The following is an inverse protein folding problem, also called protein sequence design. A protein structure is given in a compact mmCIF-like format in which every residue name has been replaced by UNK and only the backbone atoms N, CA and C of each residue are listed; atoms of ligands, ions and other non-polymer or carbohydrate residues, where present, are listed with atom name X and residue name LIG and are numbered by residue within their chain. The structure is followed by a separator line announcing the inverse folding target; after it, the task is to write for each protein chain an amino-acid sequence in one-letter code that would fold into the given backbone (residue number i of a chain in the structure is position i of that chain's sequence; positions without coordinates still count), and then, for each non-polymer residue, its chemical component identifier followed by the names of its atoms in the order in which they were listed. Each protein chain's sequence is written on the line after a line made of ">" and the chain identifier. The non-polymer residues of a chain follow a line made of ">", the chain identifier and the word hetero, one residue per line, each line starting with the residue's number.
data_IF_559754781600
#
_entry.id   IF_559754781600
#
_cell.length_a   1.000
_cell.length_b   1.000
_cell.length_c   1.000
_cell.angle_alpha   90.00
_cell.angle_beta   90.00
_cell.angle_gamma   90.00
#
_symmetry.space_group_name_H-M   'P 1'
#
loop_
_entity.id
_entity.type
_entity.pdbx_description
1 polymer ?
#
# COMPACT_ATOMS: atom_id res chain seq x y z
N UNK A 1 -114.65 -58.75 33.01
CA UNK A 1 -115.44 -58.95 31.95
C UNK A 1 -114.72 -59.66 30.58
N UNK A 2 -115.00 -60.69 30.39
CA UNK A 2 -114.47 -61.72 28.78
C UNK A 2 -114.77 -60.47 27.37
N UNK A 3 -114.33 -60.40 26.69
CA UNK A 3 -114.05 -61.19 25.32
C UNK A 3 -112.82 -61.47 24.16
N UNK A 4 -112.59 -62.30 24.20
CA UNK A 4 -112.14 -63.03 22.80
C UNK A 4 -111.93 -62.36 21.54
N UNK A 5 -111.44 -61.96 20.82
CA UNK A 5 -111.45 -61.95 19.16
C UNK A 5 -109.61 -61.66 18.48
N UNK A 6 -109.68 -62.99 18.32
CA UNK A 6 -108.84 -63.86 16.57
C UNK A 6 -108.26 -62.91 15.64
N UNK A 7 -107.03 -62.86 15.49
CA UNK A 7 -106.30 -63.52 15.01
C UNK A 7 -106.21 -63.06 12.77
N UNK A 8 -105.37 -62.98 12.37
CA UNK A 8 -104.89 -63.33 11.16
C UNK A 8 -103.02 -63.00 11.18
N UNK A 9 -102.35 -63.76 10.66
CA UNK A 9 -101.51 -64.12 10.10
C UNK A 9 -101.29 -64.84 8.62
N UNK A 10 -100.12 -63.76 7.83
CA UNK A 10 -98.97 -64.95 7.01
C UNK A 10 -99.22 -64.57 5.32
N UNK A 11 -98.67 -64.91 4.70
CA UNK A 11 -97.30 -64.99 4.96
C UNK A 11 -96.12 -64.77 3.81
N UNK A 12 -94.60 -65.02 4.59
CA UNK A 12 -93.62 -64.65 3.88
C UNK A 12 -93.27 -66.11 2.27
N UNK A 13 -93.11 -65.71 1.30
CA UNK A 13 -92.07 -65.67 0.45
C UNK A 13 -91.15 -65.37 -0.62
N UNK A 14 -90.19 -65.18 -0.50
CA UNK A 14 -88.63 -65.78 -1.56
C UNK A 14 -89.31 -65.07 -2.81
N UNK A 15 -87.91 -64.76 -3.73
CA UNK A 15 -87.64 -64.52 -4.85
C UNK A 15 -87.36 -63.43 -5.50
N UNK A 16 -86.26 -63.00 -6.44
CA UNK A 16 -85.71 -63.27 -7.52
C UNK A 16 -84.59 -62.18 -7.09
N UNK A 17 -83.03 -62.24 -7.56
CA UNK A 17 -81.84 -61.81 -8.20
C UNK A 17 -82.14 -60.42 -9.21
N UNK A 18 -81.12 -59.88 -8.99
CA UNK A 18 -80.39 -58.91 -10.09
C UNK A 18 -79.38 -58.57 -9.52
N UNK A 19 -78.23 -59.25 -10.03
CA UNK A 19 -76.90 -58.74 -10.19
C UNK A 19 -76.86 -57.80 -11.36
N UNK A 20 -76.74 -56.37 -10.81
CA UNK A 20 -75.50 -55.62 -11.26
C UNK A 20 -74.65 -54.33 -11.03
N UNK A 21 -73.46 -55.06 -11.65
CA UNK A 21 -72.12 -53.58 -11.14
C UNK A 21 -72.05 -53.06 -9.89
N UNK A 22 -70.72 -53.35 -9.13
CA UNK A 22 -69.71 -52.22 -8.47
C UNK A 22 -68.67 -52.01 -9.63
N UNK A 23 -68.20 -51.13 -9.18
CA UNK A 23 -66.83 -50.61 -10.10
C UNK A 23 -67.29 -49.89 -11.01
N UNK A 24 -66.64 -48.14 -10.63
CA UNK A 24 -65.97 -47.16 -11.46
C UNK A 24 -66.43 -45.52 -10.20
N UNK A 25 -65.83 -46.03 -9.47
CA UNK A 25 -65.94 -44.14 -8.68
C UNK A 25 -64.20 -44.18 -8.48
N UNK A 26 -63.17 -44.68 -8.41
CA UNK A 26 -62.04 -44.52 -7.74
C UNK A 26 -61.28 -43.53 -9.07
N UNK A 27 -61.26 -43.34 -9.67
CA UNK A 27 -60.63 -42.38 -11.50
C UNK A 27 -61.33 -41.12 -11.43
N UNK A 28 -62.11 -40.51 -10.51
CA UNK A 28 -62.32 -39.15 -10.77
C UNK A 28 -61.92 -38.14 -9.30
N UNK A 29 -60.76 -38.68 -8.13
CA UNK A 29 -60.25 -37.93 -7.43
C UNK A 29 -59.23 -37.65 -8.03
N UNK A 30 -58.16 -38.38 -8.25
CA UNK A 30 -56.80 -38.29 -9.45
C UNK A 30 -57.40 -37.29 -10.63
N UNK A 31 -58.39 -37.34 -11.16
CA UNK A 31 -58.16 -36.01 -12.22
C UNK A 31 -58.77 -35.12 -12.17
N UNK A 32 -59.75 -34.48 -10.48
CA UNK A 32 -59.64 -33.32 -10.40
C UNK A 32 -58.45 -32.33 -9.55
N UNK A 33 -57.94 -33.50 -8.68
CA UNK A 33 -56.67 -33.15 -7.87
C UNK A 33 -55.49 -32.73 -9.36
N UNK A 34 -55.39 -33.49 -10.08
CA UNK A 34 -54.54 -32.83 -11.48
C UNK A 34 -54.52 -31.60 -12.49
N UNK A 35 -56.33 -31.19 -11.77
CA UNK A 35 -57.09 -29.57 -12.98
C UNK A 35 -56.42 -28.77 -11.74
N UNK A 36 -56.83 -29.12 -10.45
CA UNK A 36 -56.48 -28.19 -9.32
C UNK A 36 -55.34 -27.53 -9.05
N UNK A 37 -54.17 -28.57 -9.17
CA UNK A 37 -52.75 -28.06 -9.36
C UNK A 37 -52.26 -27.44 -10.49
N UNK A 38 -52.61 -27.88 -11.65
CA UNK A 38 -52.68 -27.01 -12.66
C UNK A 38 -52.54 -25.24 -12.45
N UNK A 39 -54.09 -25.33 -11.76
CA UNK A 39 -54.49 -23.92 -12.19
C UNK A 39 -53.25 -23.23 -10.66
N UNK A 40 -53.07 -23.72 -9.66
CA UNK A 40 -52.19 -23.26 -8.46
C UNK A 40 -50.65 -22.98 -8.88
N UNK A 41 -50.56 -24.03 -10.17
CA UNK A 41 -48.97 -23.65 -10.70
C UNK A 41 -49.20 -22.13 -11.75
N UNK A 42 -50.13 -22.24 -11.96
CA UNK A 42 -50.67 -20.86 -13.14
C UNK A 42 -50.37 -19.63 -12.26
N UNK A 43 -51.37 -19.86 -11.08
CA UNK A 43 -51.62 -18.51 -10.32
C UNK A 43 -49.97 -18.10 -9.21
N UNK A 44 -48.98 -19.03 -9.10
CA UNK A 44 -48.02 -18.94 -8.34
C UNK A 44 -47.15 -18.50 -9.63
N UNK A 45 -46.86 -18.64 -10.76
CA UNK A 45 -46.13 -18.37 -12.11
C UNK A 45 -46.84 -16.68 -12.14
N UNK A 46 -48.02 -16.27 -12.06
CA UNK A 46 -48.12 -14.85 -12.72
C UNK A 46 -47.95 -14.07 -11.37
N UNK A 47 -47.95 -14.80 -9.82
CA UNK A 47 -47.40 -13.79 -8.68
C UNK A 47 -45.71 -13.97 -9.01
N UNK A 48 -45.20 -14.54 -9.63
CA UNK A 48 -43.81 -14.63 -9.85
C UNK A 48 -43.50 -13.59 -11.02
N UNK A 49 -44.16 -13.55 -11.71
CA UNK A 49 -43.96 -12.42 -12.94
C UNK A 49 -44.59 -11.59 -12.87
N UNK A 50 -45.34 -11.04 -11.56
CA UNK A 50 -45.48 -9.81 -10.95
C UNK A 50 -44.47 -9.00 -9.89
N UNK A 51 -43.41 -10.04 -9.89
CA UNK A 51 -42.56 -9.83 -9.26
C UNK A 51 -43.00 -10.04 -7.69
N UNK A 52 -43.96 -10.94 -6.97
CA UNK A 52 -45.13 -10.83 -6.03
C UNK A 52 -44.06 -12.40 -5.39
N UNK A 53 -43.07 -12.20 -5.10
CA UNK A 53 -42.27 -13.34 -4.99
C UNK A 53 -42.71 -14.07 -3.28
N UNK A 54 -43.12 -13.49 -2.36
CA UNK A 54 -43.50 -14.19 -1.32
C UNK A 54 -44.57 -15.00 -1.79
N UNK A 55 -45.71 -14.43 -1.98
CA UNK A 55 -46.82 -14.80 -2.49
C UNK A 55 -46.89 -16.26 -3.41
N UNK A 56 -45.88 -16.01 -4.32
CA UNK A 56 -45.81 -16.89 -5.58
C UNK A 56 -44.67 -18.61 -4.72
N UNK A 57 -43.80 -18.02 -3.46
CA UNK A 57 -43.27 -19.24 -3.17
C UNK A 57 -44.69 -19.83 -2.36
N UNK A 58 -45.16 -18.67 -1.65
CA UNK A 58 -46.66 -19.65 -0.41
C UNK A 58 -47.60 -20.82 -1.30
N UNK A 59 -48.04 -20.17 -2.63
CA UNK A 59 -48.37 -21.30 -3.45
C UNK A 59 -47.70 -22.46 -4.23
N UNK A 60 -46.35 -22.01 -4.06
CA UNK A 60 -45.84 -23.48 -4.81
C UNK A 60 -45.24 -24.07 -3.29
N UNK A 61 -45.30 -23.81 -2.07
CA UNK A 61 -45.13 -24.13 -0.73
C UNK A 61 -46.89 -25.16 -1.03
N UNK A 62 -47.97 -24.77 -1.00
CA UNK A 62 -49.06 -25.39 -0.88
C UNK A 62 -49.17 -26.67 -1.92
N UNK A 63 -48.35 -26.69 -3.03
CA UNK A 63 -48.43 -27.59 -4.24
C UNK A 63 -47.85 -28.69 -3.98
N UNK A 64 -46.17 -28.40 -2.99
CA UNK A 64 -45.28 -28.86 -2.48
C UNK A 64 -46.23 -30.36 -1.77
N UNK A 65 -47.22 -29.90 -0.46
CA UNK A 65 -47.77 -30.27 0.56
C UNK A 65 -48.98 -30.95 -0.11
N UNK A 66 -50.02 -30.58 -1.22
CA UNK A 66 -51.20 -30.73 -1.21
C UNK A 66 -50.62 -32.35 -2.41
N UNK A 67 -49.86 -31.58 -3.36
CA UNK A 67 -50.04 -32.64 -4.41
C UNK A 67 -47.97 -33.52 -4.48
N UNK A 68 -48.09 -34.37 -4.04
CA UNK A 68 -46.56 -34.59 -3.55
C UNK A 68 -45.89 -35.14 -4.77
N UNK A 69 -46.77 -36.08 -5.46
CA UNK A 69 -46.22 -35.89 -7.21
C UNK A 69 -46.11 -35.43 -8.11
N UNK A 70 -45.89 -34.17 -7.85
CA UNK A 70 -45.56 -32.63 -8.63
C UNK A 70 -45.03 -31.71 -8.22
N UNK A 71 -44.62 -32.14 -6.71
CA UNK A 71 -43.70 -31.20 -6.15
C UNK A 71 -42.37 -31.11 -6.35
N UNK A 72 -41.58 -32.03 -7.25
CA UNK A 72 -40.04 -31.59 -7.64
C UNK A 72 -39.93 -30.65 -8.39
N UNK A 73 -41.07 -30.28 -9.52
CA UNK A 73 -41.56 -28.89 -10.10
C UNK A 73 -41.77 -27.95 -9.16
N UNK A 74 -42.18 -27.58 -8.38
CA UNK A 74 -43.00 -26.68 -7.17
C UNK A 74 -41.34 -26.50 -6.46
N UNK A 75 -40.58 -27.47 -5.83
CA UNK A 75 -39.22 -27.42 -5.18
C UNK A 75 -38.44 -26.63 -6.62
N UNK A 76 -38.06 -26.92 -7.69
CA UNK A 76 -37.20 -26.04 -8.47
C UNK A 76 -37.61 -24.75 -8.66
N UNK A 77 -39.08 -24.17 -9.05
CA UNK A 77 -39.52 -23.20 -8.78
C UNK A 77 -38.86 -22.32 -8.13
N UNK A 78 -39.37 -23.01 -6.72
CA UNK A 78 -39.42 -22.43 -5.41
C UNK A 78 -37.85 -21.90 -5.16
N UNK A 79 -36.84 -22.89 -5.52
CA UNK A 79 -35.29 -22.97 -5.43
C UNK A 79 -34.79 -21.24 -6.17
N UNK A 80 -35.20 -21.56 -7.48
CA UNK A 80 -34.87 -20.32 -8.24
C UNK A 80 -35.75 -18.95 -7.88
N UNK A 81 -36.94 -19.03 -6.98
CA UNK A 81 -37.35 -17.86 -7.00
C UNK A 81 -36.36 -17.47 -5.22
N UNK A 82 -36.24 -17.97 -4.69
CA UNK A 82 -35.35 -17.95 -3.44
C UNK A 82 -33.61 -17.28 -4.26
N UNK A 83 -33.34 -17.57 -5.47
CA UNK A 83 -32.11 -17.18 -6.05
C UNK A 83 -32.37 -15.84 -6.60
N UNK A 84 -33.30 -15.61 -6.51
CA UNK A 84 -33.79 -15.13 -8.03
C UNK A 84 -33.33 -13.18 -7.20
N UNK A 85 -32.33 -12.81 -8.13
CA UNK A 85 -31.58 -11.64 -7.92
C UNK A 85 -32.97 -10.36 -7.20
N UNK A 86 -33.58 -10.49 -8.12
CA UNK A 86 -34.33 -9.07 -7.91
C UNK A 86 -35.67 -9.19 -6.49
N UNK A 87 -35.30 -11.03 -5.76
CA UNK A 87 -35.97 -10.77 -5.01
C UNK A 87 -35.09 -10.39 -4.00
N UNK A 88 -35.58 -9.00 -3.13
CA UNK A 88 -34.96 -8.45 -1.92
C UNK A 88 -34.88 -9.64 -1.15
N UNK A 89 -36.15 -10.19 -0.90
CA UNK A 89 -36.10 -11.76 0.39
C UNK A 89 -35.45 -12.49 -0.44
N UNK A 90 -34.31 -12.59 -1.33
CA UNK A 90 -33.51 -13.86 -1.52
C UNK A 90 -32.76 -14.23 -0.69
N UNK A 91 -32.74 -15.77 -0.62
CA UNK A 91 -32.70 -16.58 0.54
C UNK A 91 -31.35 -18.02 -0.24
N UNK A 92 -30.29 -17.76 -0.40
CA UNK A 92 -29.37 -19.39 -1.18
C UNK A 92 -29.36 -20.36 0.10
N UNK A 93 -29.67 -19.80 0.71
CA UNK A 93 -29.45 -21.36 1.44
C UNK A 93 -30.90 -22.01 1.36
N UNK A 94 -32.13 -21.15 1.59
CA UNK A 94 -33.06 -22.07 1.57
C UNK A 94 -33.45 -22.58 -0.30
N UNK A 95 -32.56 -21.86 -1.56
CA UNK A 95 -32.87 -22.26 -2.74
C UNK A 95 -32.02 -23.78 -2.74
N UNK A 96 -30.54 -23.18 -1.86
CA UNK A 96 -30.42 -24.91 -1.83
C UNK A 96 -31.22 -26.14 -1.07
N UNK A 97 -31.45 -25.72 -0.46
CA UNK A 97 -32.61 -26.87 0.26
C UNK A 97 -33.20 -27.13 -0.43
N UNK A 98 -34.51 -26.38 -0.81
CA UNK A 98 -35.19 -26.60 -2.22
C UNK A 98 -34.66 -27.51 -3.14
N UNK A 99 -33.26 -27.53 -4.00
CA UNK A 99 -32.59 -28.35 -5.10
C UNK A 99 -31.93 -29.53 -4.38
N UNK A 100 -31.37 -29.35 -3.12
CA UNK A 100 -30.95 -30.37 -1.98
C UNK A 100 -32.34 -31.93 -2.19
N UNK A 101 -33.26 -31.12 -1.89
CA UNK A 101 -34.59 -31.82 -1.56
C UNK A 101 -35.18 -32.45 -2.74
N UNK A 102 -35.15 -31.87 -3.72
CA UNK A 102 -35.56 -32.24 -4.82
C UNK A 102 -34.71 -33.05 -5.55
N UNK A 103 -33.72 -33.47 -5.50
CA UNK A 103 -32.41 -34.12 -5.65
C UNK A 103 -32.43 -35.46 -5.12
N UNK A 104 -32.51 -35.23 -4.24
CA UNK A 104 -32.96 -36.81 -2.41
C UNK A 104 -34.22 -37.17 -3.00
N UNK A 105 -35.40 -36.25 -3.05
CA UNK A 105 -36.29 -37.14 -3.10
C UNK A 105 -37.23 -37.56 -4.27
N UNK A 106 -36.57 -36.90 -5.40
CA UNK A 106 -36.67 -36.97 -6.99
C UNK A 106 -36.15 -37.37 -7.78
N UNK A 107 -35.14 -38.70 -7.87
CA UNK A 107 -33.89 -38.80 -8.36
C UNK A 107 -34.02 -39.30 -9.77
N UNK A 108 -35.09 -39.18 -10.20
CA UNK A 108 -35.76 -39.58 -11.78
C UNK A 108 -36.09 -38.23 -12.37
N UNK A 109 -36.39 -36.78 -11.60
CA UNK A 109 -36.87 -35.70 -12.02
C UNK A 109 -36.30 -35.12 -13.24
N UNK A 110 -37.00 -34.70 -14.13
CA UNK A 110 -35.84 -33.84 -15.26
C UNK A 110 -35.46 -32.78 -15.15
N UNK A 111 -35.99 -32.10 -13.58
CA UNK A 111 -34.93 -30.78 -13.12
C UNK A 111 -33.76 -31.25 -12.60
N UNK A 112 -33.25 -32.12 -11.93
CA UNK A 112 -32.30 -33.22 -11.41
C UNK A 112 -31.12 -32.45 -11.66
N UNK A 113 -30.60 -32.44 -12.99
CA UNK A 113 -29.42 -31.98 -13.44
C UNK A 113 -29.26 -30.39 -13.76
N UNK A 114 -30.32 -29.51 -14.22
CA UNK A 114 -30.46 -28.18 -13.70
C UNK A 114 -30.30 -27.68 -12.39
N UNK A 115 -30.41 -28.63 -10.79
CA UNK A 115 -30.63 -28.40 -9.58
C UNK A 115 -29.42 -28.64 -9.21
N UNK A 116 -28.40 -29.79 -10.32
CA UNK A 116 -27.40 -29.97 -9.62
C UNK A 116 -26.00 -28.59 -9.83
N UNK A 117 -26.64 -28.32 -11.65
CA UNK A 117 -25.55 -27.19 -11.80
C UNK A 117 -26.14 -25.93 -11.14
N UNK A 118 -27.16 -25.70 -10.82
CA UNK A 118 -27.51 -24.26 -9.53
C UNK A 118 -27.25 -24.06 -8.43
N UNK A 119 -27.14 -25.62 -7.48
CA UNK A 119 -26.28 -25.96 -6.71
C UNK A 119 -24.89 -25.35 -6.68
N UNK A 120 -24.04 -25.73 -7.65
CA UNK A 120 -22.45 -25.35 -7.65
C UNK A 120 -22.60 -23.81 -8.35
N UNK A 121 -23.70 -23.44 -8.84
CA UNK A 121 -23.50 -21.79 -9.05
C UNK A 121 -23.49 -20.67 -8.28
N UNK A 122 -24.80 -21.27 -7.11
CA UNK A 122 -25.15 -20.29 -6.17
C UNK A 122 -24.04 -20.65 -5.17
N UNK A 123 -23.73 -21.81 -4.78
CA UNK A 123 -22.50 -21.94 -3.76
C UNK A 123 -21.53 -20.98 -4.31
N UNK A 124 -20.97 -20.69 -5.49
CA UNK A 124 -19.14 -20.23 -5.90
C UNK A 124 -19.62 -18.35 -5.91
N UNK A 125 -21.27 -18.30 -6.09
CA UNK A 125 -21.73 -16.45 -5.74
C UNK A 125 -21.75 -16.19 -4.65
N UNK A 126 -22.29 -17.61 -3.61
CA UNK A 126 -21.98 -17.17 -1.73
C UNK A 126 -20.46 -16.83 -1.23
N UNK A 127 -19.65 -17.82 -2.00
CA UNK A 127 -18.10 -17.99 -1.20
C UNK A 127 -17.75 -16.70 -2.28
N UNK A 128 -17.66 -15.99 -3.49
CA UNK A 128 -17.88 -14.82 -4.02
C UNK A 128 -17.80 -13.89 -3.05
N UNK A 129 -19.17 -13.67 -2.60
CA UNK A 129 -20.15 -12.35 -2.08
C UNK A 129 -19.28 -12.33 -0.63
N UNK A 130 -18.94 -13.46 -0.20
CA UNK A 130 -18.02 -13.39 1.46
C UNK A 130 -16.54 -12.65 1.35
N UNK A 131 -16.11 -13.51 0.17
CA UNK A 131 -14.62 -12.58 -0.03
C UNK A 131 -14.67 -11.16 -0.17
N UNK A 132 -15.62 -10.52 -1.16
CA UNK A 132 -15.85 -9.45 -1.37
C UNK A 132 -16.35 -9.02 -0.44
N UNK A 133 -16.78 -9.13 0.36
CA UNK A 133 -17.11 -8.21 2.21
C UNK A 133 -15.78 -8.50 2.61
N UNK A 134 -15.19 -9.58 3.05
CA UNK A 134 -13.44 -9.43 3.52
C UNK A 134 -13.04 -8.74 3.11
N UNK A 135 -13.15 -8.20 1.94
CA UNK A 135 -12.14 -7.88 0.88
C UNK A 135 -12.10 -6.30 0.98
N UNK A 136 -13.15 -5.65 1.50
CA UNK A 136 -14.12 -4.73 1.81
C UNK A 136 -13.72 -3.57 3.01
N UNK A 137 -13.78 -4.99 3.60
CA UNK A 137 -13.34 -4.46 5.30
C UNK A 137 -11.73 -4.22 4.95
N UNK A 138 -11.46 -5.08 4.69
CA UNK A 138 -9.59 -4.78 4.61
C UNK A 138 -9.51 -3.63 3.83
N UNK A 139 -10.29 -3.60 2.63
CA UNK A 139 -9.98 -1.76 2.21
C UNK A 139 -9.91 -0.65 3.28
N UNK A 140 -11.24 -0.58 3.96
CA UNK A 140 -11.53 0.26 4.57
C UNK A 140 -10.49 0.72 6.11
N UNK A 141 -10.60 -0.74 6.68
CA UNK A 141 -9.10 -1.07 7.67
C UNK A 141 -8.33 -0.04 6.66
N UNK A 142 -7.32 -0.53 5.92
CA UNK A 142 -6.02 0.34 5.19
C UNK A 142 -6.72 1.67 4.46
N UNK A 143 -7.76 2.35 4.25
CA UNK A 143 -7.92 3.44 4.05
C UNK A 143 -7.60 4.77 5.42
N UNK A 144 -8.05 3.55 6.51
CA UNK A 144 -7.70 4.60 8.01
C UNK A 144 -6.60 4.48 8.08
N UNK A 145 -5.80 3.65 8.06
CA UNK A 145 -4.36 3.60 8.08
C UNK A 145 -3.34 4.76 7.30
N UNK A 146 -3.91 4.82 6.22
CA UNK A 146 -3.33 5.62 4.95
C UNK A 146 -3.56 7.17 5.40
N UNK A 147 -4.87 7.41 5.65
CA UNK A 147 -5.39 8.49 6.67
C UNK A 147 -4.55 9.16 8.13
N UNK A 148 -4.53 7.81 8.49
CA UNK A 148 -3.56 8.30 9.53
C UNK A 148 -1.90 8.54 9.41
N UNK A 149 -1.16 8.20 8.78
CA UNK A 149 -0.21 8.41 8.15
C UNK A 149 -0.11 9.39 7.47
N UNK A 150 -0.98 9.76 6.70
CA UNK A 150 -1.02 10.99 5.87
C UNK A 150 -1.11 12.55 7.06
N UNK A 151 -1.28 12.41 8.36
CA UNK A 151 -1.69 13.36 9.12
C UNK A 151 -0.28 13.51 9.63
N UNK A 152 0.18 12.79 9.98
CA UNK A 152 2.00 12.05 10.43
C UNK A 152 2.36 12.83 9.31
N UNK A 153 2.49 12.89 8.47
CA UNK A 153 3.68 13.48 7.39
C UNK A 153 3.51 15.05 7.05
N UNK A 154 2.51 15.01 7.07
CA UNK A 154 2.28 16.36 7.51
C UNK A 154 2.78 17.80 8.75
N UNK A 155 2.74 16.93 9.69
CA UNK A 155 3.16 17.24 10.90
C UNK A 155 4.41 17.28 10.98
N UNK A 156 5.06 16.56 9.95
CA UNK A 156 6.56 15.91 10.27
C UNK A 156 6.80 17.26 8.97
N UNK A 157 6.38 17.59 8.15
CA UNK A 157 6.45 18.76 6.96
C UNK A 157 6.74 20.13 7.67
N UNK A 158 5.53 20.40 8.24
CA UNK A 158 5.61 21.53 9.32
C UNK A 158 7.15 22.17 9.89
N UNK A 159 7.28 20.56 10.96
CA UNK A 159 8.49 20.44 11.75
C UNK A 159 9.85 21.08 10.93
N UNK A 160 9.98 20.40 9.89
CA UNK A 160 11.26 20.42 8.74
C UNK A 160 11.37 21.94 8.63
N UNK A 161 10.11 22.58 8.17
CA UNK A 161 9.90 23.73 7.46
C UNK A 161 9.85 24.94 8.77
N UNK A 162 9.71 24.53 9.74
CA UNK A 162 10.08 25.35 11.00
C UNK A 162 11.48 25.27 11.40
N UNK A 163 12.50 24.15 11.56
CA UNK A 163 13.87 23.97 11.41
C UNK A 163 14.81 24.87 10.33
N UNK A 164 14.20 24.49 9.38
CA UNK A 164 14.69 25.36 8.06
C UNK A 164 14.69 26.86 8.18
N UNK A 165 13.57 27.30 8.77
CA UNK A 165 13.64 28.67 8.97
C UNK A 165 14.34 29.53 10.28
N UNK A 166 14.91 28.15 11.59
CA UNK A 166 15.51 28.29 12.48
C UNK A 166 17.12 28.80 11.67
N UNK A 167 17.39 27.33 11.14
CA UNK A 167 19.17 27.85 10.59
C UNK A 167 19.25 28.61 9.93
N UNK A 168 18.32 28.84 8.74
CA UNK A 168 18.40 30.18 7.91
C UNK A 168 18.64 31.52 8.98
N UNK A 169 17.78 31.85 10.12
CA UNK A 169 17.81 32.44 11.12
C UNK A 169 19.15 32.92 11.74
N UNK A 170 19.82 31.22 11.93
CA UNK A 170 21.03 31.61 12.83
C UNK A 170 21.99 31.42 11.76
N UNK A 171 22.06 31.03 10.58
CA UNK A 171 22.80 31.58 9.43
C UNK A 171 23.53 32.84 9.31
N UNK A 172 22.33 33.71 9.17
CA UNK A 172 22.07 35.02 8.72
C UNK A 172 22.78 35.98 10.16
N UNK A 173 22.75 35.38 11.55
CA UNK A 173 23.11 36.20 12.78
C UNK A 173 24.50 35.57 13.18
N UNK A 174 24.88 34.08 12.76
CA UNK A 174 26.59 34.28 11.91
C UNK A 174 27.14 35.14 10.95
N UNK A 175 26.55 34.99 9.96
CA UNK A 175 27.22 36.35 9.12
C UNK A 175 26.96 37.69 9.85
N UNK A 176 25.97 38.00 9.98
CA UNK A 176 25.90 39.56 10.93
C UNK A 176 28.04 39.42 12.15
N UNK A 177 27.46 38.36 12.62
CA UNK A 177 29.00 38.30 13.39
C UNK A 177 30.40 38.21 13.16
N UNK A 178 30.32 37.75 11.93
CA UNK A 178 30.94 37.61 11.02
C UNK A 178 31.68 38.76 10.29
N UNK A 179 31.17 40.08 9.89
CA UNK A 179 30.71 40.87 9.47
C UNK A 179 31.28 41.93 10.28
N UNK A 180 30.80 41.74 11.59
CA UNK A 180 30.90 42.80 13.02
C UNK A 180 32.52 42.47 13.27
N UNK A 181 33.48 41.38 13.03
CA UNK A 181 34.19 41.39 13.61
C UNK A 181 34.98 41.70 12.20
N UNK A 182 35.12 41.37 10.87
CA UNK A 182 35.77 41.26 9.93
C UNK A 182 35.76 40.09 8.71
N UNK A 183 36.18 40.20 7.91
CA UNK A 183 36.73 38.88 7.13
C UNK A 183 37.81 38.32 7.96
N UNK A 184 37.65 36.84 7.13
CA UNK A 184 38.72 35.68 7.84
C UNK A 184 40.05 36.34 7.45
N UNK A 185 40.92 36.69 8.12
CA UNK A 185 42.38 36.83 7.87
C UNK A 185 43.21 35.87 7.75
N UNK A 186 42.90 34.36 8.76
CA UNK A 186 43.69 33.24 8.28
C UNK A 186 42.45 32.43 8.55
N UNK A 187 42.84 30.78 7.83
CA UNK A 187 42.37 29.67 7.62
C UNK A 187 44.06 29.10 8.29
N UNK A 188 43.38 27.90 9.53
CA UNK A 188 44.06 27.21 10.05
C UNK A 188 43.99 25.73 9.50
N UNK A 189 45.17 24.67 9.04
CA UNK A 189 44.38 23.83 8.90
C UNK A 189 45.68 22.73 9.64
N UNK A 190 44.73 21.36 10.60
CA UNK A 190 45.51 20.95 11.56
C UNK A 190 45.60 19.64 10.74
N UNK A 191 46.36 18.69 10.37
CA UNK A 191 46.45 17.36 9.46
C UNK A 191 46.06 16.18 10.08
N UNK A 192 46.75 15.93 11.33
CA UNK A 192 46.62 15.37 12.67
C UNK A 192 45.24 15.22 13.01
N UNK A 193 44.64 16.47 13.24
CA UNK A 193 43.38 16.39 13.79
C UNK A 193 42.08 16.42 12.79
N UNK A 194 42.25 16.67 11.21
CA UNK A 194 41.84 16.67 10.28
C UNK A 194 40.45 17.80 10.16
N UNK A 195 41.35 18.37 10.57
CA UNK A 195 40.27 20.02 11.12
C UNK A 195 40.77 21.52 9.91
N UNK A 196 39.82 22.36 9.53
CA UNK A 196 40.20 23.33 9.20
C UNK A 196 39.35 24.08 9.94
N UNK A 197 39.92 25.62 10.26
CA UNK A 197 39.23 26.76 11.18
C UNK A 197 39.14 27.91 10.24
N UNK A 198 38.48 28.55 10.47
CA UNK A 198 38.19 29.94 9.91
C UNK A 198 38.75 31.38 11.20
N UNK A 199 39.12 31.71 11.13
CA UNK A 199 40.17 32.96 11.92
C UNK A 199 39.73 34.25 11.80
N UNK A 200 39.22 35.21 12.57
CA UNK A 200 39.51 36.34 12.35
C UNK A 200 39.79 37.32 13.05
N UNK A 201 41.17 38.12 13.40
CA UNK A 201 41.46 38.77 14.90
C UNK A 201 41.33 37.98 15.71
N UNK A 202 42.52 36.56 15.05
CA UNK A 202 42.66 35.71 16.50
C UNK A 202 42.10 35.02 17.26
N UNK A 203 40.56 35.21 16.56
CA UNK A 203 38.85 33.84 17.18
C UNK A 203 38.96 33.68 16.06
N UNK A 204 38.59 32.05 16.55
CA UNK A 204 37.83 31.00 15.79
C UNK A 204 36.22 31.57 15.48
N UNK A 205 36.33 31.51 13.96
CA UNK A 205 34.66 31.59 13.65
C UNK A 205 34.07 30.20 13.62
N UNK A 206 34.49 29.49 12.59
CA UNK A 206 33.86 28.41 12.35
C UNK A 206 35.21 27.44 12.11
N UNK A 207 34.19 26.01 12.31
CA UNK A 207 35.58 24.58 12.52
C UNK A 207 34.64 23.71 11.54
N UNK A 208 35.47 22.87 10.60
CA UNK A 208 35.07 21.89 9.74
C UNK A 208 36.10 20.90 9.91
N UNK A 209 35.16 19.28 9.41
CA UNK A 209 36.12 18.45 9.42
C UNK A 209 36.12 18.37 7.89
N UNK A 210 37.82 17.64 7.55
CA UNK A 210 38.25 17.55 6.17
C UNK A 210 38.88 16.64 5.70
N UNK A 211 38.93 16.45 4.49
CA UNK A 211 39.84 14.96 3.79
C UNK A 211 41.10 15.72 3.09
N UNK A 212 42.37 15.32 3.45
CA UNK A 212 43.42 15.57 2.89
C UNK A 212 43.66 14.70 1.88
N UNK A 213 45.07 14.88 1.51
CA UNK A 213 45.87 13.94 0.56
C UNK A 213 45.86 12.38 1.06
N UNK A 214 45.88 11.33 0.00
CA UNK A 214 45.81 9.88 0.38
C UNK A 214 47.21 9.71 1.01
N UNK A 215 48.35 10.36 1.59
CA UNK A 215 49.46 10.05 1.84
C UNK A 215 49.72 11.50 3.16
N UNK A 216 48.62 11.67 4.01
CA UNK A 216 48.65 13.27 4.78
C UNK A 216 50.24 12.84 5.47
N UNK A 217 50.85 12.18 5.80
CA UNK A 217 52.11 12.17 7.00
C UNK A 217 53.06 13.03 5.99
N UNK A 218 53.47 14.13 7.04
CA UNK A 218 54.49 15.08 6.52
C UNK A 218 54.55 15.96 5.23
N UNK A 219 55.51 17.49 4.86
CA UNK A 219 54.78 17.72 3.93
C UNK A 219 54.68 17.42 2.34
N UNK A 220 54.21 17.90 1.71
CA UNK A 220 54.44 17.68 0.54
C UNK A 220 55.67 18.08 -0.29
N UNK A 221 56.28 17.09 -0.83
CA UNK A 221 57.86 17.24 -1.18
C UNK A 221 57.67 16.65 -3.11
N UNK A 222 57.23 15.88 -3.84
CA UNK A 222 56.67 15.91 -5.05
C UNK A 222 55.36 15.62 -5.07
N UNK A 223 55.49 15.90 -7.18
CA UNK A 223 54.56 16.05 -7.70
C UNK A 223 53.91 14.55 -7.40
N UNK A 224 52.73 13.86 -7.34
CA UNK A 224 51.79 12.72 -7.32
C UNK A 224 52.55 11.88 -6.01
N UNK A 225 53.07 12.32 -4.95
CA UNK A 225 53.27 12.02 -3.48
C UNK A 225 52.00 11.63 -2.53
N UNK A 226 50.92 12.10 -3.13
CA UNK A 226 49.35 12.63 -2.44
C UNK A 226 49.55 13.16 -1.22
N UNK A 227 50.22 14.05 -0.66
CA UNK A 227 50.48 14.45 0.43
C UNK A 227 50.23 15.73 0.47
N UNK A 228 49.49 16.65 1.19
CA UNK A 228 48.87 18.19 1.42
C UNK A 228 50.13 18.44 1.98
N UNK A 229 50.15 20.01 1.62
CA UNK A 229 51.63 20.71 1.92
C UNK A 229 51.52 21.19 3.34
N UNK A 230 52.68 21.18 4.20
CA UNK A 230 52.74 22.06 5.32
C UNK A 230 53.68 22.91 5.68
N UNK A 231 53.15 24.04 5.65
CA UNK A 231 53.50 26.07 5.59
C UNK A 231 52.26 26.45 5.84
N UNK A 232 52.77 27.92 5.51
CA UNK A 232 51.99 29.13 5.07
C UNK A 232 52.30 29.62 3.54
N UNK A 233 50.55 29.61 2.88
CA UNK A 233 50.00 30.55 1.89
C UNK A 233 49.42 31.02 1.90
N UNK A 234 49.05 31.40 0.97
CA UNK A 234 47.59 32.34 0.98
C UNK A 234 46.85 31.66 -0.33
N UNK A 235 45.51 32.22 -0.13
CA UNK A 235 44.40 31.93 -1.24
C UNK A 235 44.59 33.52 -2.32
N UNK A 236 44.81 33.11 -3.47
CA UNK A 236 45.24 33.44 -4.64
C UNK A 236 44.44 33.31 -6.02
N UNK A 237 44.07 32.15 -5.96
CA UNK A 237 42.89 32.33 -7.26
C UNK A 237 41.42 31.04 -6.08
N UNK A 238 40.15 31.36 -7.09
CA UNK A 238 39.08 30.91 -7.51
C UNK A 238 38.68 30.47 -8.58
N UNK A 239 37.68 29.09 -8.72
CA UNK A 239 37.03 28.60 -9.55
C UNK A 239 35.38 28.14 -9.19
N UNK A 240 34.83 29.00 -9.68
CA UNK A 240 32.90 28.53 -9.33
C UNK A 240 33.02 27.08 -10.20
N UNK A 241 33.37 27.39 -11.43
CA UNK A 241 33.06 26.26 -12.37
C UNK A 241 34.19 25.03 -12.42
N UNK A 242 34.34 24.57 -10.99
CA UNK A 242 35.35 23.59 -11.29
C UNK A 242 34.75 22.07 -11.03
N UNK A 243 35.31 21.38 -11.32
CA UNK A 243 34.68 19.54 -11.42
C UNK A 243 34.75 19.26 -10.39
N UNK A 244 34.69 20.27 -9.28
CA UNK A 244 34.50 20.11 -7.18
C UNK A 244 33.64 21.08 -7.31
N UNK A 245 32.38 20.91 -7.04
CA UNK A 245 31.61 22.26 -6.61
C UNK A 245 32.11 23.49 -6.48
N UNK A 246 32.66 23.97 -5.86
CA UNK A 246 33.70 25.18 -5.81
C UNK A 246 35.26 24.93 -5.54
N UNK A 247 36.24 25.71 -5.81
CA UNK A 247 37.67 25.63 -5.32
C UNK A 247 38.58 26.80 -5.00
N UNK A 248 38.64 26.97 -4.33
CA UNK A 248 39.76 27.69 -3.89
C UNK A 248 41.72 27.63 -3.84
N UNK A 249 42.19 28.55 -4.91
CA UNK A 249 43.68 28.08 -4.67
C UNK A 249 44.60 28.54 -3.98
N UNK A 250 45.47 27.78 -3.47
CA UNK A 250 46.33 28.19 -2.41
C UNK A 250 47.70 28.31 -2.91
N UNK A 251 48.43 29.21 -2.42
CA UNK A 251 49.64 29.87 -3.35
C UNK A 251 51.22 28.67 -3.36
N UNK A 252 50.41 27.58 -3.02
CA UNK A 252 51.86 26.67 -2.90
C UNK A 252 52.46 25.98 -4.70
N UNK A 253 53.32 25.81 -4.85
CA UNK A 253 54.38 25.83 -4.15
C UNK A 253 54.88 27.57 -3.25
N UNK A 254 55.17 27.11 -1.96
CA UNK A 254 56.10 28.63 -1.74
C UNK A 254 57.65 28.38 -1.95
N UNK A 255 58.90 28.94 -1.81
CA UNK A 255 60.43 29.11 -2.08
C UNK A 255 60.49 28.04 -0.93
N UNK A 256 59.96 27.16 0.27
CA UNK A 256 60.49 26.33 1.04
C UNK A 256 60.35 25.24 0.08
N UNK A 257 59.14 24.92 0.07
CA UNK A 257 59.00 23.90 -1.12
C UNK A 257 59.66 23.93 -2.18
N UNK A 258 59.84 25.00 -3.23
CA UNK A 258 60.59 24.94 -3.97
C UNK A 258 62.06 24.51 -4.00
N UNK A 259 62.54 25.21 -3.09
CA UNK A 259 63.67 24.70 -2.53
C UNK A 259 63.41 22.96 -2.14
N UNK A 260 63.27 22.84 -1.33
CA UNK A 260 62.90 21.07 -0.74
C UNK A 260 63.40 20.12 -2.26
N UNK A 261 62.38 20.65 -3.24
CA UNK A 261 61.86 20.00 -4.68
C UNK A 261 63.03 20.25 -5.23
N UNK A 262 64.24 20.96 -5.40
CA UNK A 262 65.19 21.28 -5.97
C UNK A 262 66.04 19.96 -5.45
N UNK A 263 66.21 20.20 -4.49
CA UNK A 263 67.39 19.45 -3.42
C UNK A 263 67.04 18.00 -3.84
N UNK A 264 65.98 17.71 -3.73
CA UNK A 264 65.44 15.79 -4.15
C UNK A 264 65.52 16.04 -5.70
N UNK A 265 65.42 16.91 -6.66
CA UNK A 265 65.91 16.90 -8.03
C UNK A 265 64.54 16.81 -8.69
N UNK A 266 62.62 16.86 -8.12
CA UNK A 266 61.89 16.35 -8.51
C UNK A 266 61.04 18.02 -8.46
N UNK A 267 59.59 17.73 -9.35
CA UNK A 267 59.33 18.76 -9.42
C UNK A 267 58.56 18.88 -8.00
N UNK A 268 57.55 20.31 -7.35
CA UNK A 268 57.44 19.77 -6.53
C UNK A 268 55.61 19.61 -7.48
N UNK A 269 55.24 19.89 -7.96
CA UNK A 269 53.58 20.44 -7.94
C UNK A 269 53.15 21.39 -8.21
N UNK A 270 51.68 21.41 -8.16
CA UNK A 270 50.74 22.21 -8.22
C UNK A 270 49.66 22.34 -7.85
N UNK A 271 48.68 22.92 -7.87
CA UNK A 271 47.24 23.34 -8.11
C UNK A 271 46.78 22.81 -6.51
N UNK A 272 47.25 23.19 -5.44
CA UNK A 272 47.05 22.71 -3.86
C UNK A 272 45.35 23.72 -3.59
N UNK A 273 44.08 22.91 -3.68
CA UNK A 273 42.99 23.76 -3.05
C UNK A 273 42.40 23.40 -1.98
N UNK A 274 41.61 24.34 -1.79
CA UNK A 274 40.62 23.71 -0.85
C UNK A 274 39.28 23.65 -2.04
N UNK A 275 38.33 22.62 -1.84
CA UNK A 275 37.42 22.66 -2.65
C UNK A 275 36.21 21.91 -1.67
N UNK A 276 34.71 21.73 -2.81
CA UNK A 276 34.04 20.99 -2.32
C UNK A 276 33.83 19.61 -2.61
N UNK A 277 32.61 18.94 -2.81
CA UNK A 277 32.65 17.41 -3.31
C UNK A 277 32.83 17.37 -4.81
N UNK A 278 33.06 16.35 -4.98
CA UNK A 278 32.81 16.06 -6.75
C UNK A 278 31.68 16.19 -7.42
N UNK A 279 31.76 16.72 -8.46
CA UNK A 279 30.49 16.99 -8.88
C UNK A 279 29.94 15.36 -9.15
N UNK A 280 28.60 15.08 -9.29
CA UNK A 280 27.75 14.16 -8.97
C UNK A 280 27.91 13.10 -7.71
N UNK A 281 28.89 13.50 -6.44
CA UNK A 281 29.13 13.09 -5.50
C UNK A 281 28.69 13.44 -4.05
N UNK A 282 27.85 14.98 -4.14
CA UNK A 282 27.61 15.61 -3.31
C UNK A 282 26.69 15.08 -2.13
N UNK A 283 25.73 14.30 -2.48
CA UNK A 283 25.24 13.39 -1.14
C UNK A 283 25.68 12.26 -0.70
N UNK A 284 27.26 12.44 -0.77
CA UNK A 284 28.42 11.84 0.34
C UNK A 284 28.48 12.91 1.40
N UNK A 285 27.95 14.35 1.43
CA UNK A 285 28.33 14.87 2.51
C UNK A 285 29.26 14.69 3.49
N UNK A 286 28.85 14.79 5.00
CA UNK A 286 29.71 14.73 6.01
C UNK A 286 30.70 13.41 6.05
N UNK A 287 30.19 12.40 5.24
CA UNK A 287 30.66 10.75 5.17
C UNK A 287 31.86 11.08 4.22
N UNK A 288 32.31 12.15 3.55
CA UNK A 288 33.52 12.57 2.64
C UNK A 288 34.82 12.02 3.69
N UNK A 289 34.50 12.39 4.91
CA UNK A 289 35.36 12.86 6.04
C UNK A 289 36.43 11.40 6.52
N UNK A 290 35.68 10.27 6.21
CA UNK A 290 36.01 9.00 6.49
C UNK A 290 37.23 8.37 6.25
N UNK A 291 37.67 8.64 4.75
CA UNK A 291 39.06 8.43 4.36
C UNK A 291 39.37 9.91 3.97
N UNK A 292 40.93 9.73 3.66
CA UNK A 292 41.62 10.75 3.04
C UNK A 292 41.71 10.29 1.58
N UNK A 293 40.87 10.70 0.66
CA UNK A 293 40.89 10.76 -1.01
C UNK A 293 41.37 11.28 -2.07
N UNK A 294 42.05 13.03 -1.30
CA UNK A 294 42.42 13.99 -2.34
C UNK A 294 43.82 13.37 -2.98
N UNK A 295 44.90 14.15 -3.52
CA UNK A 295 45.98 14.33 -4.12
C UNK A 295 47.05 15.16 -3.51
N UNK A 296 46.51 16.08 -2.70
CA UNK A 296 47.07 16.85 -2.10
C UNK A 296 46.31 17.90 -1.57
N UNK A 297 44.72 18.23 -2.04
CA UNK A 297 44.14 19.16 -1.73
C UNK A 297 43.40 19.13 -0.62
N UNK A 298 42.70 19.87 -0.44
CA UNK A 298 41.66 19.74 1.59
C UNK A 298 40.42 19.66 0.86
N UNK A 299 39.58 19.31 0.75
CA UNK A 299 38.36 18.89 0.91
C UNK A 299 36.90 19.39 2.42
N UNK A 300 35.98 19.62 1.63
CA UNK A 300 34.77 19.71 2.32
C UNK A 300 33.79 19.89 2.09
N UNK A 301 32.48 19.64 2.61
CA UNK A 301 31.56 19.36 1.96
C UNK A 301 31.04 20.83 0.90
N UNK A 302 30.02 20.53 0.18
CA UNK A 302 29.51 21.62 -1.09
C UNK A 302 29.31 23.09 0.06
N UNK A 303 28.18 23.19 0.90
CA UNK A 303 27.84 24.01 1.96
C UNK A 303 29.04 24.86 2.38
N UNK A 304 29.70 23.77 3.01
CA UNK A 304 31.20 24.17 3.82
C UNK A 304 31.72 24.83 2.82
N UNK A 305 32.29 24.31 1.52
CA UNK A 305 33.56 25.74 0.68
C UNK A 305 32.30 26.90 -0.11
N UNK A 306 31.39 26.95 -0.35
CA UNK A 306 30.80 27.95 -0.71
C UNK A 306 30.74 29.14 1.16
N UNK A 307 30.32 28.84 2.10
CA UNK A 307 30.45 29.56 2.99
C UNK A 307 32.42 29.85 3.41
N UNK A 308 32.84 29.15 3.31
CA UNK A 308 34.83 29.58 3.14
C UNK A 308 34.70 30.76 2.06
N UNK A 309 34.16 30.23 1.40
CA UNK A 309 34.69 30.92 -0.20
C UNK A 309 33.65 32.58 -0.05
N UNK A 310 32.46 32.63 0.71
CA UNK A 310 32.18 33.44 1.16
C UNK A 310 32.99 34.97 1.97
N UNK A 311 33.43 34.16 3.36
CA UNK A 311 34.16 34.19 4.08
C UNK A 311 35.41 34.49 4.45
N UNK A 312 36.38 34.17 3.50
CA UNK A 312 37.80 34.27 3.45
C UNK A 312 38.35 34.52 1.91
N UNK A 313 38.38 35.95 1.41
CA UNK A 313 39.01 36.64 0.64
C UNK A 313 40.12 36.42 0.24
N UNK A 314 40.17 36.94 -0.78
CA UNK A 314 41.73 36.39 -1.79
C UNK A 314 42.85 37.26 -0.98
N UNK A 315 44.22 36.52 -0.62
CA UNK A 315 44.85 37.29 0.40
C UNK A 315 44.79 36.81 1.92
N UNK A 316 44.16 35.87 1.97
CA UNK A 316 43.81 35.56 3.26
C UNK A 316 45.13 33.99 3.58
N UNK A 317 45.20 34.02 4.99
CA UNK A 317 46.57 33.49 5.08
C UNK A 317 45.96 32.58 5.31
N UNK A 318 46.54 31.43 4.46
CA UNK A 318 46.63 29.46 4.90
C UNK A 318 47.40 28.86 5.48
N UNK A 319 47.40 28.30 7.29
CA UNK A 319 48.40 27.80 7.62
C UNK A 319 48.41 26.29 7.57
N UNK A 320 49.19 25.65 7.39
CA UNK A 320 48.74 24.08 7.01
C UNK A 320 49.90 23.58 8.16
N UNK A 321 49.17 22.75 9.16
CA UNK A 321 50.52 22.38 10.53
C UNK A 321 50.13 20.91 10.28
N UNK A 322 50.87 20.38 10.92
CA UNK A 322 51.19 18.40 10.82
C UNK A 322 49.95 17.92 11.58
#
# INVERSE_FOLDING_TARGET
>A
MRKLGIIHIGPFKFCIFLMMAPILLSGCSHFNDGRQAKMTFAEANDLFHQGSYTASLDKYSEITEKYPAKADRALFEMAIIYAHPKNEQKDYQKSLECFQKLIKEYPGSEYRQNSEMMIFNIRNVVLKDQTIAAQQMQIETLRHEVQGKEKEIVTLQKKMEAFEKKIEALDQKFFDYATQKGSVDRILIEKSARRLMLISQGEVLKTYKIALGGNPIGPKERQGDNKTPEGTYVIDGRNMDSRFHLSLHISYPNERDKNRAKELGVSPGGDIMIHGIKNNFSWVGDAHTEVDWTKGCIAVTDEEIEEISKLAPNGTIVEIRP
#
